data_IF_071517239828
#
_entry.id   IF_071517239828
#
_cell.length_a   1.000
_cell.length_b   1.000
_cell.length_c   1.000
_cell.angle_alpha   90.00
_cell.angle_beta   90.00
_cell.angle_gamma   90.00
#
_symmetry.space_group_name_H-M   'P 1'
#
loop_
_entity.id
_entity.type
_entity.pdbx_description
1 polymer ?
#
# COMPACT_ATOMS: atom_id res chain seq x y z
N UNK A 1 1.81 -8.70 8.30
CA UNK A 1 1.92 -8.39 10.01
C UNK A 1 0.32 -7.77 10.27
N UNK A 2 -0.56 -9.18 10.85
CA UNK A 2 -1.76 -9.55 11.18
C UNK A 2 -1.81 -8.65 12.71
N UNK A 3 -2.74 -8.29 12.78
CA UNK A 3 -3.38 -7.68 14.49
C UNK A 3 -3.14 -9.00 14.93
N UNK A 4 -3.35 -9.97 15.42
CA UNK A 4 -3.38 -11.20 16.19
C UNK A 4 -1.32 -11.33 16.04
N UNK A 5 -1.29 -11.13 15.28
CA UNK A 5 0.84 -11.55 15.70
C UNK A 5 1.07 -10.41 16.73
N UNK A 6 0.71 -9.19 16.24
CA UNK A 6 0.96 -7.70 17.21
C UNK A 6 0.70 -8.17 18.61
N UNK A 7 -0.65 -8.88 19.02
CA UNK A 7 -1.02 -8.74 20.18
C UNK A 7 -0.06 -10.17 20.66
N UNK A 8 -0.32 -11.21 20.09
CA UNK A 8 0.83 -12.19 20.49
C UNK A 8 2.02 -11.54 21.03
N UNK A 9 2.95 -10.74 19.78
CA UNK A 9 4.04 -10.00 20.47
C UNK A 9 4.10 -9.44 21.25
N UNK A 10 3.26 -8.51 21.58
CA UNK A 10 2.99 -7.06 22.80
C UNK A 10 2.93 -8.27 24.05
N UNK A 11 2.09 -9.29 24.01
CA UNK A 11 1.86 -10.41 25.18
C UNK A 11 3.02 -11.31 25.17
N UNK A 12 3.91 -11.64 24.80
CA UNK A 12 5.16 -12.66 24.65
C UNK A 12 6.76 -11.62 25.22
N UNK A 13 6.43 -9.95 24.74
CA UNK A 13 7.35 -9.38 25.42
C UNK A 13 7.39 -8.52 26.63
N UNK A 14 5.76 -7.66 26.62
CA UNK A 14 5.56 -7.05 27.68
C UNK A 14 4.19 -7.62 28.42
N UNK A 15 3.74 -8.77 28.56
CA UNK A 15 3.08 -9.15 29.39
C UNK A 15 1.83 -8.64 29.30
N UNK A 16 1.16 -7.91 28.22
CA UNK A 16 0.00 -7.21 28.20
C UNK A 16 -0.77 -7.48 27.21
N UNK A 17 -2.23 -7.71 27.99
CA UNK A 17 -3.27 -8.53 26.97
C UNK A 17 -3.62 -6.98 26.19
N UNK A 18 -4.11 -6.76 24.97
CA UNK A 18 -4.35 -5.46 24.20
C UNK A 18 -5.66 -6.40 23.59
N UNK A 19 -6.87 -5.34 23.21
CA UNK A 19 -7.77 -6.07 22.10
C UNK A 19 -7.19 -5.30 20.80
N UNK A 20 -8.24 -6.32 20.43
CA UNK A 20 -8.08 -6.30 18.31
C UNK A 20 -7.83 -4.80 18.09
N UNK A 21 -8.54 -4.44 18.67
CA UNK A 21 -9.45 -3.18 17.75
C UNK A 21 -8.27 -1.95 18.78
N UNK A 22 -7.82 -1.77 19.32
CA UNK A 22 -6.76 -1.28 19.70
C UNK A 22 -5.34 -1.25 18.82
N UNK A 23 -5.16 -2.54 18.75
CA UNK A 23 -3.92 -2.95 17.78
C UNK A 23 -4.54 -3.11 16.37
N UNK A 24 -5.84 -2.29 16.10
CA UNK A 24 -5.87 -1.99 14.64
C UNK A 24 -5.71 -0.88 14.42
N UNK A 25 -6.27 -0.31 15.22
CA UNK A 25 -6.18 1.26 15.15
C UNK A 25 -4.61 1.80 15.04
N UNK A 26 -3.75 1.29 16.21
CA UNK A 26 -2.29 1.60 16.30
C UNK A 26 -1.80 1.37 15.15
N UNK A 27 -1.76 0.33 14.66
CA UNK A 27 -1.55 -0.21 13.13
C UNK A 27 -1.72 0.55 12.07
N UNK A 28 -2.71 0.91 12.07
CA UNK A 28 -3.85 1.95 11.08
C UNK A 28 -2.56 3.12 11.18
N UNK A 29 -2.36 3.90 12.48
CA UNK A 29 -1.79 4.70 12.82
C UNK A 29 -0.54 4.77 12.24
N UNK A 30 0.22 3.84 13.03
CA UNK A 30 1.62 3.92 12.49
C UNK A 30 2.03 3.41 11.05
N UNK A 31 1.43 2.91 10.19
CA UNK A 31 1.22 3.27 8.69
C UNK A 31 1.31 4.17 8.20
N UNK A 32 0.18 5.04 8.94
CA UNK A 32 0.40 6.32 7.95
C UNK A 32 0.91 7.50 8.45
N UNK A 33 1.76 6.87 9.41
CA UNK A 33 3.11 7.82 10.35
C UNK A 33 4.37 7.48 9.30
N UNK A 34 4.41 6.08 8.74
CA UNK A 34 5.78 5.79 8.41
C UNK A 34 5.55 6.07 6.57
N UNK A 35 4.53 5.42 6.14
CA UNK A 35 3.92 5.78 4.82
C UNK A 35 3.69 7.09 4.26
N UNK A 36 2.79 8.07 5.28
CA UNK A 36 2.39 9.32 4.88
C UNK A 36 1.09 8.76 4.30
N UNK A 37 -0.37 9.85 4.41
CA UNK A 37 -1.51 9.62 4.19
C UNK A 37 -1.87 8.75 2.46
N UNK A 38 -3.24 8.55 3.11
CA UNK A 38 -3.68 8.35 1.34
C UNK A 38 -3.01 9.12 0.24
N UNK A 39 -3.28 10.80 0.60
CA UNK A 39 -2.47 11.55 -0.73
C UNK A 39 -1.15 11.35 -1.07
N UNK A 40 -0.26 11.28 -0.46
CA UNK A 40 0.92 10.98 -0.42
C UNK A 40 0.97 9.60 -1.19
N UNK A 41 0.54 8.73 -0.52
CA UNK A 41 0.82 7.07 -1.29
C UNK A 41 0.05 6.89 -2.93
N UNK A 42 -1.02 7.96 -3.22
CA UNK A 42 -1.30 8.08 -4.39
C UNK A 42 -0.30 8.86 -5.20
N UNK A 43 0.33 10.06 -5.08
CA UNK A 43 1.33 10.78 -5.70
C UNK A 43 2.29 10.03 -5.77
N UNK A 44 2.81 9.18 -4.86
CA UNK A 44 3.84 7.88 -5.23
C UNK A 44 3.77 7.10 -5.79
N UNK A 45 2.40 6.44 -6.09
CA UNK A 45 1.80 5.56 -6.94
C UNK A 45 2.34 5.90 -8.62
N UNK A 46 1.59 7.38 -8.52
CA UNK A 46 1.73 7.60 -10.49
C UNK A 46 3.32 7.54 -10.72
N UNK A 47 4.47 8.09 -9.44
CA UNK A 47 5.94 8.57 -9.76
C UNK A 47 6.43 6.71 -9.80
N UNK A 48 5.75 6.02 -9.01
CA UNK A 48 6.32 4.66 -9.20
C UNK A 48 6.07 3.93 -11.02
N UNK A 49 4.79 3.96 -11.14
CA UNK A 49 4.29 3.83 -12.41
C UNK A 49 5.27 4.52 -13.46
N UNK A 50 5.28 5.52 -13.39
CA UNK A 50 6.41 6.40 -14.23
C UNK A 50 7.69 5.75 -14.60
N UNK A 51 8.47 5.57 -13.47
CA UNK A 51 9.77 4.99 -13.10
C UNK A 51 9.78 2.96 -13.75
N UNK A 52 8.61 2.68 -13.88
CA UNK A 52 8.11 1.20 -13.76
C UNK A 52 8.21 1.29 -15.06
N UNK A 53 7.69 1.98 -16.21
CA UNK A 53 8.00 1.77 -17.68
C UNK A 53 9.45 2.31 -18.17
N UNK A 54 9.86 3.37 -17.31
CA UNK A 54 11.64 3.72 -17.97
C UNK A 54 12.23 2.55 -17.49
N UNK A 55 12.22 1.92 -16.52
CA UNK A 55 13.06 0.34 -16.45
C UNK A 55 12.35 -0.76 -17.48
N UNK A 56 11.28 -0.98 -17.48
CA UNK A 56 11.14 -2.36 -17.79
C UNK A 56 10.15 -1.63 -19.16
N UNK A 57 11.14 -1.22 -20.56
CA UNK A 57 10.45 -0.75 -22.04
C UNK A 57 9.70 -1.59 -22.15
N UNK A 58 8.00 -1.08 -22.58
CA UNK A 58 6.83 -2.15 -23.19
C UNK A 58 6.15 -2.50 -22.16
N UNK A 59 6.37 -2.07 -21.18
CA UNK A 59 5.37 -2.12 -19.94
C UNK A 59 4.35 -1.11 -20.29
N UNK A 60 3.02 -1.24 -20.23
CA UNK A 60 2.07 -0.29 -20.42
C UNK A 60 1.01 -0.75 -18.67
N UNK A 61 0.75 0.80 -18.38
CA UNK A 61 -0.43 0.99 -17.12
C UNK A 61 -1.28 2.18 -17.36
N UNK A 62 -2.23 2.11 -16.96
CA UNK A 62 -3.74 2.99 -16.86
C UNK A 62 -3.64 2.74 -15.21
N UNK A 63 -4.21 4.31 -14.97
CA UNK A 63 -4.72 4.98 -13.69
C UNK A 63 -6.03 5.67 -14.11
N UNK A 64 -7.10 4.77 -13.46
CA UNK A 64 -8.74 5.31 -13.33
C UNK A 64 -8.90 6.20 -12.89
N UNK A 65 -9.40 7.20 -12.79
CA UNK A 65 -9.53 8.36 -11.74
C UNK A 65 -11.14 8.53 -12.33
N UNK A 66 -12.27 9.01 -11.03
CA UNK A 66 -13.51 9.36 -10.92
C UNK A 66 -13.36 10.36 -11.71
N UNK A 67 -14.72 11.30 -11.88
CA UNK A 67 -14.82 12.43 -12.71
C UNK A 67 -14.57 13.66 -11.65
N UNK A 68 -14.27 13.73 -9.61
CA UNK A 68 -13.66 14.27 -9.06
C UNK A 68 -11.96 13.92 -8.69
N UNK A 69 -11.71 13.35 -9.70
CA UNK A 69 -9.70 13.00 -9.98
C UNK A 69 -9.60 12.21 -8.66
N UNK A 70 -10.64 11.42 -8.22
CA UNK A 70 -10.64 10.70 -7.18
C UNK A 70 -9.74 8.99 -7.68
N UNK A 71 -8.77 8.19 -7.10
CA UNK A 71 -7.84 7.21 -7.70
C UNK A 71 -9.02 6.11 -7.67
N UNK A 72 -9.76 5.12 -8.59
CA UNK A 72 -10.46 4.22 -8.70
C UNK A 72 -9.84 2.67 -8.51
N UNK A 73 -9.05 2.75 -10.05
CA UNK A 73 -8.15 1.27 -10.31
C UNK A 73 -6.89 1.79 -10.79
N UNK A 74 -5.77 0.65 -11.18
CA UNK A 74 -4.81 1.03 -11.43
C UNK A 74 -4.98 -0.80 -12.47
N UNK A 75 -4.71 -0.39 -13.34
CA UNK A 75 -4.35 -1.32 -14.51
C UNK A 75 -3.16 -1.05 -15.22
N UNK A 76 -2.08 -2.52 -14.89
CA UNK A 76 -0.68 -2.98 -15.47
C UNK A 76 -0.89 -4.04 -16.92
N UNK A 77 0.29 -4.21 -17.61
CA UNK A 77 0.82 -5.09 -18.00
C UNK A 77 2.19 -5.06 -18.11
N UNK A 78 3.24 -6.10 -18.10
CA UNK A 78 4.39 -5.93 -17.58
C UNK A 78 5.14 -6.70 -18.82
N UNK A 79 5.82 -5.83 -20.12
CA UNK A 79 6.49 -6.00 -20.90
C UNK A 79 6.78 -7.90 -21.16
N UNK A 80 7.21 -8.29 -20.28
CA UNK A 80 7.29 -9.84 -20.71
C UNK A 80 6.10 -10.41 -20.41
N UNK A 81 5.17 -10.01 -19.51
CA UNK A 81 3.47 -10.61 -19.66
C UNK A 81 2.71 -10.43 -20.77
N UNK A 82 3.47 -9.30 -21.86
CA UNK A 82 2.70 -8.69 -22.87
C UNK A 82 3.41 -10.15 -24.27
N UNK A 83 4.70 -10.21 -23.97
CA UNK A 83 5.16 -10.86 -24.96
C UNK A 83 5.37 -12.52 -25.44
N UNK A 84 4.90 -12.81 -23.97
CA UNK A 84 5.16 -14.48 -23.93
C UNK A 84 5.79 -14.85 -23.31
#
# INVERSE_FOLDING_TARGET
MHPSDIISRANTKYNIKISYIKVWDARRKAIKAIFGGWEESYKNLYRYCECLIAIILGTVYVIQKSQVNRFEYLFWSFSPSIKG
#
